data_IF_339492285067
#
_entry.id   IF_339492285067
#
_cell.length_a   1.000
_cell.length_b   1.000
_cell.length_c   1.000
_cell.angle_alpha   90.00
_cell.angle_beta   90.00
_cell.angle_gamma   90.00
#
_symmetry.space_group_name_H-M   'P 1'
#
loop_
_entity.id
_entity.type
_entity.pdbx_description
1 polymer ?
#
# COMPACT_ATOMS: atom_id res chain seq x y z
N UNK A 1 0.76 -8.02 20.04
CA UNK A 1 1.33 -8.35 18.97
C UNK A 1 2.37 -8.37 18.48
N UNK A 2 3.44 -8.94 18.72
CA UNK A 2 4.68 -9.04 17.84
C UNK A 2 4.79 -8.89 16.68
N UNK A 3 5.93 -8.76 16.44
CA UNK A 3 6.80 -8.43 15.36
C UNK A 3 6.83 -10.08 14.54
N UNK A 4 6.88 -10.38 12.95
CA UNK A 4 6.42 -11.89 12.82
C UNK A 4 7.91 -12.19 12.88
N UNK A 5 9.23 -11.78 12.48
CA UNK A 5 10.40 -12.04 12.30
C UNK A 5 11.83 -11.50 13.54
N UNK A 6 11.12 -11.01 14.41
CA UNK A 6 11.79 -10.11 15.49
C UNK A 6 11.06 -10.02 17.00
N UNK A 7 11.81 -9.77 18.35
CA UNK A 7 11.84 -9.96 19.44
C UNK A 7 10.62 -8.41 19.71
N UNK A 8 10.60 -7.46 18.87
CA UNK A 8 9.83 -6.51 19.20
C UNK A 8 8.77 -6.33 19.14
N UNK A 9 7.75 -5.74 20.05
CA UNK A 9 6.66 -5.35 20.78
C UNK A 9 6.04 -3.84 20.40
N UNK A 10 6.37 -3.79 19.15
CA UNK A 10 5.95 -1.92 18.80
C UNK A 10 4.22 -2.32 18.67
N UNK A 11 3.37 -1.04 18.30
CA UNK A 11 2.01 -1.64 18.36
C UNK A 11 1.52 0.06 17.41
N UNK A 12 2.03 0.48 16.88
CA UNK A 12 2.14 1.48 16.02
C UNK A 12 1.19 1.40 14.99
N UNK A 13 -0.11 1.70 14.82
CA UNK A 13 -1.26 1.49 13.76
C UNK A 13 -2.13 2.44 13.66
N UNK A 14 -2.47 2.56 12.63
CA UNK A 14 -3.53 3.99 11.96
C UNK A 14 -4.76 3.60 12.96
N UNK A 15 -5.42 4.07 13.56
CA UNK A 15 -6.86 3.81 14.11
C UNK A 15 -7.80 4.96 12.88
N UNK A 16 -9.14 3.76 12.53
CA UNK A 16 -9.72 4.35 11.90
C UNK A 16 -11.31 4.82 12.80
N UNK A 17 -11.84 6.27 12.23
CA UNK A 17 -12.71 6.67 12.94
C UNK A 17 -13.21 5.11 12.54
N UNK A 18 -14.62 5.54 14.10
CA UNK A 18 -16.12 4.87 14.09
C UNK A 18 -17.06 5.32 13.23
N UNK A 19 -17.11 6.53 13.12
CA UNK A 19 -17.79 7.32 11.89
C UNK A 19 -17.87 6.60 10.63
N UNK A 20 -18.81 5.91 9.45
CA UNK A 20 -17.81 5.29 8.60
C UNK A 20 -18.68 6.46 7.54
N UNK A 21 -19.36 7.32 7.24
CA UNK A 21 -19.81 7.95 6.61
C UNK A 21 -18.75 9.03 5.69
N UNK A 22 -18.87 9.61 4.93
CA UNK A 22 -17.76 10.76 4.47
C UNK A 22 -17.94 11.89 5.55
N UNK A 23 -17.04 12.85 5.58
CA UNK A 23 -17.07 14.17 6.06
C UNK A 23 -17.67 15.27 5.41
N UNK A 24 -18.58 16.41 6.04
CA UNK A 24 -18.96 17.16 5.27
C UNK A 24 -18.41 18.12 4.26
N UNK A 25 -17.36 17.97 4.98
CA UNK A 25 -16.17 18.62 3.68
C UNK A 25 -15.26 18.18 2.68
N UNK A 26 -15.95 16.76 2.80
CA UNK A 26 -15.50 16.11 1.26
C UNK A 26 -16.62 15.98 0.26
N UNK A 27 -16.62 17.09 -0.35
CA UNK A 27 -17.51 17.15 -1.82
C UNK A 27 -17.26 15.91 -2.79
N UNK A 28 -16.20 15.30 -2.58
CA UNK A 28 -16.00 14.09 -3.84
C UNK A 28 -16.54 13.30 -3.84
N UNK A 29 -17.17 13.23 -5.12
CA UNK A 29 -18.38 12.18 -5.60
C UNK A 29 -17.72 10.70 -5.77
N UNK A 30 -17.99 9.82 -5.50
CA UNK A 30 -17.48 8.52 -5.68
C UNK A 30 -17.00 8.24 -7.45
N UNK A 31 -17.35 8.96 -8.30
CA UNK A 31 -17.61 8.93 -9.69
C UNK A 31 -15.93 9.36 -10.02
N UNK A 32 -15.98 11.01 -9.55
CA UNK A 32 -14.78 11.43 -9.82
C UNK A 32 -13.41 10.77 -8.93
N UNK A 33 -14.10 10.31 -7.66
CA UNK A 33 -12.74 9.51 -6.40
C UNK A 33 -12.18 7.92 -7.58
N UNK A 34 -13.36 7.35 -7.81
CA UNK A 34 -12.79 6.55 -9.14
C UNK A 34 -11.84 6.71 -10.30
N UNK A 35 -12.15 7.80 -10.68
CA UNK A 35 -11.49 8.56 -11.87
C UNK A 35 -10.24 9.14 -11.52
N UNK A 36 -9.60 9.52 -10.07
CA UNK A 36 -8.46 10.00 -10.14
C UNK A 36 -7.72 8.81 -9.40
N UNK A 37 -8.64 7.17 -9.07
CA UNK A 37 -7.81 6.33 -8.83
C UNK A 37 -7.63 5.40 -10.54
N UNK A 38 -7.88 5.85 -11.29
CA UNK A 38 -7.65 5.25 -12.30
C UNK A 38 -6.50 5.94 -12.71
N UNK A 39 -6.37 7.02 -13.02
CA UNK A 39 -5.41 8.32 -13.52
C UNK A 39 -3.97 8.10 -13.09
N UNK A 40 -4.30 7.91 -11.28
CA UNK A 40 -3.05 7.27 -10.47
C UNK A 40 -2.39 6.28 -11.01
N UNK A 41 -3.32 5.27 -11.02
CA UNK A 41 -2.90 3.84 -11.04
C UNK A 41 -2.52 3.33 -12.83
N UNK A 42 -2.68 4.81 -13.87
CA UNK A 42 -2.38 4.47 -15.16
C UNK A 42 -0.77 4.80 -15.17
N UNK A 43 -0.76 5.92 -13.91
CA UNK A 43 0.80 7.01 -13.55
C UNK A 43 1.31 5.50 -12.89
N UNK A 44 1.29 4.54 -12.84
CA UNK A 44 2.46 3.25 -12.27
C UNK A 44 2.36 3.61 -10.94
N UNK A 45 1.17 4.61 -10.28
CA UNK A 45 1.06 4.37 -8.33
C UNK A 45 0.72 3.29 -7.83
N UNK A 46 0.47 2.53 -6.92
CA UNK A 46 0.50 1.52 -6.24
C UNK A 46 -0.78 1.82 -5.25
N UNK A 47 -1.51 1.21 -5.19
CA UNK A 47 -2.89 1.01 -4.02
C UNK A 47 -2.61 1.83 -2.81
N UNK A 48 -1.25 1.34 -2.34
CA UNK A 48 -1.06 2.17 -1.03
C UNK A 48 -0.65 3.38 -1.21
N UNK A 49 0.05 3.83 -1.92
CA UNK A 49 0.65 5.35 -2.68
C UNK A 49 -0.64 5.78 -2.99
N UNK A 50 -1.36 5.53 -3.94
CA UNK A 50 -2.67 6.39 -4.17
C UNK A 50 -3.54 6.43 -3.24
N UNK A 51 -4.28 5.85 -2.06
CA UNK A 51 -4.56 6.11 -0.97
C UNK A 51 -3.73 7.23 -0.09
N UNK A 52 -2.36 7.48 -0.18
CA UNK A 52 -1.98 8.04 1.01
C UNK A 52 -2.44 9.61 0.17
N UNK A 53 -1.63 9.67 -1.26
CA UNK A 53 -2.00 10.85 -2.17
C UNK A 53 -3.82 11.31 -2.10
N UNK A 54 -4.49 10.53 -2.16
CA UNK A 54 -5.99 10.86 -1.99
C UNK A 54 -6.09 11.45 -0.83
N UNK A 55 -5.67 10.80 0.29
CA UNK A 55 -5.51 11.32 1.56
C UNK A 55 -4.66 12.81 2.02
N UNK A 56 -4.00 12.93 1.76
CA UNK A 56 -2.90 14.12 2.09
C UNK A 56 -3.05 15.39 0.64
N UNK A 57 -2.98 14.69 -0.59
CA UNK A 57 -3.55 15.86 -1.53
C UNK A 57 -5.09 16.20 -1.82
N UNK A 58 -5.92 15.30 -1.78
CA UNK A 58 -7.47 15.34 -2.12
C UNK A 58 -8.24 14.92 -1.14
N UNK A 59 -7.81 15.17 0.18
CA UNK A 59 -8.69 15.19 1.61
C UNK A 59 -10.25 14.50 1.68
N UNK A 60 -9.66 13.34 0.93
CA UNK A 60 -10.32 11.74 0.97
C UNK A 60 -9.97 10.73 2.19
N UNK A 61 -10.16 10.97 2.99
CA UNK A 61 -9.74 10.14 4.09
C UNK A 61 -9.65 8.69 3.62
N UNK A 62 -10.75 8.08 3.92
CA UNK A 62 -10.87 6.32 3.19
C UNK A 62 -12.20 6.33 2.00
N UNK A 63 -10.86 5.68 1.11
CA UNK A 63 -12.15 5.32 -0.10
C UNK A 63 -13.08 4.51 0.13
N UNK A 64 -12.97 3.45 0.80
CA UNK A 64 -14.27 3.00 1.25
C UNK A 64 -15.51 3.46 1.88
N UNK A 65 -15.49 5.13 2.21
CA UNK A 65 -16.26 5.60 3.24
C UNK A 65 -17.11 6.07 1.73
N UNK A 66 -16.13 6.96 0.60
CA UNK A 66 -16.95 7.52 -0.46
C UNK A 66 -17.31 7.11 -1.22
N UNK A 67 -16.93 5.62 -1.73
CA UNK A 67 -16.87 4.47 -3.02
C UNK A 67 -17.69 3.47 -2.64
N UNK A 68 -17.90 3.07 -1.42
CA UNK A 68 -18.08 1.72 -0.64
C UNK A 68 -17.46 0.60 -1.35
N UNK A 69 -16.07 0.64 -1.72
CA UNK A 69 -15.27 -0.10 -2.14
C UNK A 69 -13.94 0.05 -1.65
N UNK A 70 -12.76 -0.76 -1.82
CA UNK A 70 -11.76 -0.42 -1.59
C UNK A 70 -10.47 -0.68 -2.79
N UNK A 71 -9.69 0.62 -3.00
CA UNK A 71 -8.85 1.03 -4.14
C UNK A 71 -9.00 -0.30 -5.04
N UNK A 72 -7.89 -1.67 -4.31
CA UNK A 72 -7.85 -2.76 -4.88
C UNK A 72 -9.27 -3.47 -6.02
N UNK A 73 -10.02 -2.97 -5.01
CA UNK A 73 -11.40 -3.55 -5.97
C UNK A 73 -11.65 -2.80 -6.90
N UNK A 74 -11.54 -1.70 -7.01
CA UNK A 74 -11.95 -0.73 -7.89
C UNK A 74 -10.94 -0.97 -9.59
N UNK A 75 -9.48 -0.77 -8.84
CA UNK A 75 -8.71 -0.98 -10.25
C UNK A 75 -9.12 -2.93 -10.54
N UNK A 76 -9.72 -3.71 -9.58
CA UNK A 76 -9.87 -4.86 -10.67
C UNK A 76 -10.70 -5.07 -11.49
N UNK A 77 -11.92 -4.00 -11.01
CA UNK A 77 -13.02 -3.55 -11.73
C UNK A 77 -12.70 -2.81 -13.47
N UNK A 78 -11.50 -2.27 -13.15
CA UNK A 78 -11.43 -1.18 -14.73
C UNK A 78 -10.11 -2.42 -15.29
N UNK A 79 -9.97 -3.43 -14.71
CA UNK A 79 -8.47 -3.92 -15.67
C UNK A 79 -7.57 -3.47 -15.54
N UNK A 80 -7.43 -2.54 -14.66
CA UNK A 80 -5.66 -2.03 -13.89
C UNK A 80 -5.20 -2.33 -12.92
N UNK A 81 -5.66 -3.67 -12.21
CA UNK A 81 -4.93 -4.27 -11.41
C UNK A 81 -3.86 -4.50 -11.55
N UNK A 82 -2.57 -4.58 -10.50
CA UNK A 82 -1.12 -5.17 -11.03
C UNK A 82 -1.69 -7.03 -10.74
N UNK A 83 -0.71 -7.69 -11.72
CA UNK A 83 -0.42 -8.79 -11.43
C UNK A 83 -0.16 -10.07 -10.45
N UNK A 84 0.42 -9.13 -9.85
CA UNK A 84 1.52 -9.58 -8.71
C UNK A 84 0.80 -9.01 -7.71
N UNK A 85 0.68 -9.02 -6.19
CA UNK A 85 0.24 -7.88 -5.17
C UNK A 85 1.32 -7.86 -4.63
N UNK A 86 1.11 -6.23 -4.37
CA UNK A 86 1.82 -5.16 -4.12
C UNK A 86 2.86 -5.83 -2.74
N UNK A 87 1.94 -6.56 -1.72
CA UNK A 87 2.92 -6.96 -0.95
C UNK A 87 3.99 -7.66 -1.45
N UNK A 88 3.84 -8.82 -1.95
CA UNK A 88 4.89 -9.75 -2.66
C UNK A 88 5.73 -8.85 -3.69
N UNK A 89 5.21 -8.16 -4.23
CA UNK A 89 6.08 -7.47 -5.10
C UNK A 89 7.12 -6.85 -4.47
N UNK A 90 7.02 -6.22 -3.62
CA UNK A 90 7.79 -5.78 -2.51
C UNK A 90 9.21 -6.44 -1.70
N UNK A 91 8.58 -7.66 -1.52
CA UNK A 91 9.25 -8.54 -0.64
C UNK A 91 10.02 -9.02 -2.14
N UNK A 92 9.93 -9.35 -3.04
CA UNK A 92 10.25 -9.95 -4.02
C UNK A 92 11.13 -8.52 -4.20
N UNK A 93 10.96 -7.86 -4.36
CA UNK A 93 12.05 -6.27 -4.68
C UNK A 93 13.25 -6.37 -3.95
N UNK A 94 12.72 -6.26 -2.21
CA UNK A 94 13.54 -6.24 -1.36
C UNK A 94 15.09 -7.69 -1.12
N UNK A 95 14.50 -9.18 -1.65
CA UNK A 95 15.08 -9.94 -1.84
C UNK A 95 16.00 -9.81 -2.74
N UNK A 96 15.47 -9.31 -4.18
CA UNK A 96 16.59 -9.17 -4.89
C UNK A 96 17.63 -8.30 -4.73
N UNK A 97 17.38 -6.84 -4.10
CA UNK A 97 18.22 -5.74 -3.67
C UNK A 97 19.30 -6.56 -2.53
N UNK A 98 19.00 -7.29 -1.80
CA UNK A 98 19.91 -7.78 -0.50
C UNK A 98 20.25 -9.26 -1.39
N UNK A 99 20.12 -10.08 -1.69
CA UNK A 99 20.70 -10.59 -3.02
C UNK A 99 21.93 -9.98 -3.78
N UNK A 100 21.67 -8.81 -4.38
CA UNK A 100 22.70 -8.27 -5.22
C UNK A 100 23.43 -7.74 -4.16
N UNK A 101 23.38 -7.31 -3.09
CA UNK A 101 24.27 -7.13 -2.18
C UNK A 101 25.19 -7.85 -1.42
N UNK A 102 24.67 -8.96 -1.48
CA UNK A 102 25.81 -10.36 -1.12
C UNK A 102 26.59 -10.88 -1.90
N UNK A 103 26.41 -10.47 -3.53
CA UNK A 103 27.13 -11.35 -4.32
C UNK A 103 28.11 -10.34 -4.23
N UNK A 104 28.50 -9.22 -3.88
CA UNK A 104 30.03 -8.10 -3.69
C UNK A 104 30.06 -8.80 -2.12
N UNK A 105 29.56 -8.69 -1.06
CA UNK A 105 29.54 -8.82 0.20
C UNK A 105 29.69 -10.39 0.71
N UNK A 106 30.13 -11.01 0.22
CA UNK A 106 29.71 -12.60 0.52
C UNK A 106 29.97 -13.06 2.13
N UNK A 107 30.69 -11.84 2.99
CA UNK A 107 31.40 -12.26 4.17
C UNK A 107 30.02 -11.28 5.29
N UNK A 108 29.02 -11.30 4.65
CA UNK A 108 28.06 -10.53 5.70
C UNK A 108 26.98 -11.70 5.69
N UNK A 109 27.26 -11.85 6.96
CA UNK A 109 26.19 -12.74 7.73
C UNK A 109 24.89 -12.57 8.19
N UNK A 110 24.61 -11.01 8.59
CA UNK A 110 23.45 -10.48 8.74
C UNK A 110 22.51 -10.70 7.98
N UNK A 111 22.95 -10.24 6.84
CA UNK A 111 22.51 -9.73 5.34
C UNK A 111 21.79 -11.28 4.83
N UNK A 112 23.11 -12.07 4.96
CA UNK A 112 22.16 -13.74 4.80
C UNK A 112 21.20 -14.05 5.77
N UNK A 113 21.46 -13.83 6.90
CA UNK A 113 19.92 -14.32 7.91
C UNK A 113 18.50 -13.46 7.52
N UNK A 114 18.99 -12.27 7.14
CA UNK A 114 17.96 -11.47 7.27
C UNK A 114 17.41 -11.68 5.61
N UNK A 115 17.79 -12.41 4.44
CA UNK A 115 17.12 -12.64 3.62
C UNK A 115 16.43 -14.37 3.60
N UNK A 116 16.71 -15.13 4.77
CA UNK A 116 16.45 -16.16 4.96
C UNK A 116 15.00 -15.62 5.59
N UNK A 117 14.57 -15.00 6.68
CA UNK A 117 12.99 -14.15 7.18
C UNK A 117 12.62 -13.68 6.40
#
# INVERSE_FOLDING_TARGET
MGRMHSGGKGKSSSAIPYKRTPPSWCKATSAEVQDMICKFARKGMTPSQIGILLRDQHGVPLVSSVTGSKVLRILKGTGLAPELPEDLYFLIKKAVSVRKHLERNRKDKDGKFRLIL
#
